data_IF_565227018184
#
_entry.id   IF_565227018184
#
_cell.length_a   1.000
_cell.length_b   1.000
_cell.length_c   1.000
_cell.angle_alpha   90.00
_cell.angle_beta   90.00
_cell.angle_gamma   90.00
#
_symmetry.space_group_name_H-M   'P 1'
#
loop_
_entity.id
_entity.type
_entity.pdbx_description
1 polymer ?
2 non-polymer ?
3 water ?
#
# COMPACT_ATOMS: atom_id res chain seq x y z
N UNK A 1 16.41 -25.96 17.58
CA UNK A 1 16.11 -26.16 19.03
C UNK A 1 14.61 -26.06 19.24
N UNK A 2 14.17 -26.44 20.43
CA UNK A 2 12.82 -26.08 20.85
C UNK A 2 12.86 -24.75 21.63
N UNK A 3 11.66 -24.19 21.82
CA UNK A 3 11.45 -22.84 22.36
C UNK A 3 12.20 -21.71 21.62
N UNK A 4 12.21 -21.83 20.29
CA UNK A 4 12.67 -20.77 19.39
C UNK A 4 11.63 -20.70 18.28
N UNK A 5 11.43 -19.52 17.72
CA UNK A 5 10.58 -19.38 16.54
C UNK A 5 11.23 -18.37 15.61
N UNK A 6 11.41 -18.73 14.35
CA UNK A 6 11.98 -17.79 13.38
C UNK A 6 10.95 -16.71 13.07
N UNK A 7 11.41 -15.48 12.77
CA UNK A 7 10.46 -14.43 12.34
C UNK A 7 9.52 -14.96 11.26
N UNK A 8 8.27 -14.51 11.28
CA UNK A 8 7.26 -15.07 10.39
C UNK A 8 6.73 -13.98 9.46
N UNK A 9 6.65 -14.27 8.17
CA UNK A 9 6.11 -13.35 7.18
C UNK A 9 4.79 -13.87 6.64
N UNK A 10 3.80 -13.00 6.62
CA UNK A 10 2.46 -13.35 6.18
C UNK A 10 2.02 -12.29 5.19
N UNK A 11 1.75 -12.70 3.93
CA UNK A 11 1.13 -11.77 3.00
C UNK A 11 -0.29 -11.41 3.43
N UNK A 12 -0.59 -10.11 3.41
CA UNK A 12 -1.91 -9.62 3.74
C UNK A 12 -2.98 -10.22 2.82
N UNK A 13 -4.24 -10.13 3.23
CA UNK A 13 -5.36 -10.62 2.43
C UNK A 13 -5.24 -12.10 2.07
N UNK A 14 -4.78 -12.89 3.03
CA UNK A 14 -4.77 -14.34 2.86
C UNK A 14 -6.19 -14.87 2.70
N UNK A 15 -6.33 -15.87 1.83
CA UNK A 15 -7.62 -16.56 1.64
C UNK A 15 -7.80 -17.65 2.68
N UNK A 16 -6.70 -18.06 3.32
CA UNK A 16 -6.72 -19.07 4.37
C UNK A 16 -6.63 -20.47 3.77
N UNK A 17 -7.48 -21.41 4.24
CA UNK A 17 -8.59 -21.26 5.20
C UNK A 17 -8.18 -20.87 6.64
N UNK A 18 -9.15 -20.33 7.38
CA UNK A 18 -8.93 -19.80 8.73
C UNK A 18 -9.73 -20.57 9.78
N UNK A 19 -9.11 -20.86 10.95
CA UNK A 19 -7.77 -20.39 11.37
C UNK A 19 -6.64 -21.08 10.63
N UNK A 20 -5.48 -20.44 10.60
CA UNK A 20 -4.36 -20.88 9.78
C UNK A 20 -3.10 -21.14 10.61
N UNK A 21 -2.58 -22.37 10.55
CA UNK A 21 -1.33 -22.66 11.25
C UNK A 21 -0.17 -21.87 10.66
N UNK A 22 0.71 -21.40 11.53
CA UNK A 22 1.91 -20.66 11.12
C UNK A 22 3.16 -21.34 11.63
N UNK A 23 3.14 -21.67 12.91
CA UNK A 23 4.32 -22.21 13.55
C UNK A 23 3.88 -22.97 14.77
N UNK A 24 4.70 -23.89 15.22
CA UNK A 24 4.37 -24.65 16.42
C UNK A 24 5.40 -24.35 17.50
N UNK A 25 4.93 -23.90 18.67
CA UNK A 25 5.78 -23.74 19.84
C UNK A 25 5.94 -25.10 20.51
N UNK A 26 7.14 -25.39 21.00
CA UNK A 26 7.35 -26.61 21.78
C UNK A 26 8.37 -26.40 22.91
N UNK A 27 8.07 -26.96 24.08
CA UNK A 27 9.02 -27.02 25.18
C UNK A 27 9.48 -28.46 25.40
N UNK A 28 10.79 -28.65 25.58
CA UNK A 28 11.34 -29.98 25.89
C UNK A 28 10.82 -30.52 27.24
N UNK A 29 10.22 -29.64 28.04
CA UNK A 29 9.69 -29.99 29.35
C UNK A 29 8.41 -30.84 29.26
N UNK A 30 7.92 -31.07 28.05
CA UNK A 30 6.66 -31.82 27.86
C UNK A 30 6.77 -33.36 27.86
N UNK A 31 7.99 -33.91 27.95
CA UNK A 31 8.18 -35.35 28.24
C UNK A 31 7.86 -35.58 29.69
N UNK A 32 8.37 -34.65 30.51
CA UNK A 32 8.30 -34.74 31.96
C UNK A 32 6.95 -34.28 32.54
N UNK A 33 6.09 -33.68 31.73
CA UNK A 33 4.77 -33.28 32.21
C UNK A 33 3.91 -32.75 31.06
N UNK A 34 2.61 -32.59 31.30
CA UNK A 34 1.75 -31.94 30.32
C UNK A 34 1.99 -30.42 30.37
N UNK A 35 2.11 -29.81 29.19
CA UNK A 35 2.36 -28.37 29.05
C UNK A 35 1.18 -27.68 28.38
N UNK A 36 0.85 -26.48 28.87
CA UNK A 36 -0.19 -25.66 28.29
C UNK A 36 0.42 -24.39 27.70
N UNK A 37 0.15 -24.15 26.43
CA UNK A 37 0.73 -23.01 25.72
C UNK A 37 -0.25 -21.86 25.63
N UNK A 38 0.29 -20.64 25.66
CA UNK A 38 -0.54 -19.46 25.52
C UNK A 38 0.26 -18.35 24.86
N UNK A 39 -0.45 -17.29 24.50
CA UNK A 39 0.07 -16.19 23.71
C UNK A 39 -0.46 -14.87 24.28
N UNK A 40 0.42 -13.87 24.42
CA UNK A 40 -0.01 -12.53 24.82
C UNK A 40 0.58 -11.51 23.84
N UNK A 41 0.00 -10.30 23.84
CA UNK A 41 0.54 -9.18 23.07
C UNK A 41 -0.50 -8.49 22.24
N UNK A 42 -0.12 -7.36 21.62
CA UNK A 42 -1.03 -6.65 20.70
C UNK A 42 -1.34 -7.52 19.49
N UNK A 43 -2.60 -7.93 19.32
CA UNK A 43 -2.94 -8.93 18.30
C UNK A 43 -3.39 -10.25 18.90
N UNK A 44 -3.10 -10.46 20.16
CA UNK A 44 -3.50 -11.67 20.86
C UNK A 44 -4.49 -11.34 21.99
N UNK A 45 -3.99 -10.95 23.16
CA UNK A 45 -4.83 -10.66 24.33
C UNK A 45 -5.10 -9.15 24.52
N UNK A 46 -4.51 -8.32 23.65
CA UNK A 46 -4.74 -6.88 23.66
C UNK A 46 -5.03 -6.38 22.23
N UNK A 47 -5.66 -5.20 22.10
CA UNK A 47 -6.17 -4.78 20.78
C UNK A 47 -5.08 -4.72 19.70
N UNK A 48 -5.37 -5.24 18.48
CA UNK A 48 -6.63 -5.93 18.12
C UNK A 48 -6.67 -7.34 18.70
N UNK A 49 -7.60 -7.58 19.62
CA UNK A 49 -7.67 -8.85 20.34
C UNK A 49 -8.07 -10.02 19.42
N UNK A 50 -7.40 -11.15 19.61
CA UNK A 50 -7.81 -12.41 19.00
C UNK A 50 -7.60 -12.54 17.50
N UNK A 51 -6.64 -11.79 16.94
CA UNK A 51 -6.24 -11.99 15.55
C UNK A 51 -5.36 -13.25 15.46
N UNK A 52 -4.47 -13.38 16.45
CA UNK A 52 -3.62 -14.54 16.64
C UNK A 52 -4.03 -15.26 17.90
N UNK A 53 -3.80 -16.57 17.90
CA UNK A 53 -4.10 -17.43 19.04
C UNK A 53 -3.13 -18.61 19.02
N UNK A 54 -3.10 -19.39 20.10
CA UNK A 54 -2.28 -20.61 20.14
C UNK A 54 -3.10 -21.76 20.74
N UNK A 55 -3.05 -22.93 20.07
CA UNK A 55 -3.64 -24.18 20.56
C UNK A 55 -2.98 -24.60 21.90
N UNK A 56 -3.80 -24.67 22.95
CA UNK A 56 -3.34 -25.04 24.30
C UNK A 56 -2.41 -26.27 24.34
N UNK A 57 -2.89 -27.37 23.76
CA UNK A 57 -2.23 -28.66 23.88
C UNK A 57 -1.08 -28.83 22.90
N UNK A 58 -1.26 -28.38 21.66
CA UNK A 58 -0.27 -28.66 20.62
C UNK A 58 0.82 -27.58 20.49
N UNK A 59 0.51 -26.35 20.90
CA UNK A 59 1.43 -25.23 20.69
C UNK A 59 1.35 -24.60 19.31
N UNK A 60 0.39 -25.02 18.49
CA UNK A 60 0.22 -24.41 17.17
C UNK A 60 -0.19 -22.94 17.30
N UNK A 61 0.64 -22.07 16.74
CA UNK A 61 0.32 -20.67 16.55
C UNK A 61 -0.58 -20.50 15.32
N UNK A 62 -1.65 -19.73 15.51
CA UNK A 62 -2.76 -19.64 14.57
C UNK A 62 -3.07 -18.20 14.23
N UNK A 63 -3.36 -17.97 12.95
CA UNK A 63 -3.90 -16.72 12.46
C UNK A 63 -5.39 -16.97 12.23
N UNK A 64 -6.23 -16.06 12.72
CA UNK A 64 -7.67 -16.27 12.72
C UNK A 64 -8.43 -15.59 11.58
N UNK A 65 -7.78 -14.67 10.89
CA UNK A 65 -8.45 -13.90 9.85
C UNK A 65 -7.40 -13.23 8.94
N UNK A 66 -7.84 -12.69 7.78
CA UNK A 66 -6.89 -12.00 6.90
C UNK A 66 -6.28 -10.75 7.53
N UNK A 67 -4.99 -10.52 7.28
CA UNK A 67 -4.31 -9.33 7.78
C UNK A 67 -4.37 -8.18 6.76
N UNK A 68 -4.22 -6.96 7.27
CA UNK A 68 -4.13 -5.74 6.46
C UNK A 68 -2.83 -5.00 6.78
N UNK A 69 -1.91 -4.92 5.82
CA UNK A 69 -0.60 -4.33 6.09
C UNK A 69 -0.68 -2.84 6.45
N UNK A 70 -1.61 -2.12 5.83
CA UNK A 70 -1.70 -0.66 5.98
C UNK A 70 -2.38 -0.29 7.28
N UNK A 71 -2.98 -1.28 7.96
CA UNK A 71 -3.53 -1.07 9.29
C UNK A 71 -2.48 -1.38 10.36
N UNK A 72 -1.89 -2.56 10.28
CA UNK A 72 -0.79 -3.00 11.16
C UNK A 72 0.14 -3.84 10.32
N UNK A 73 1.42 -3.45 10.25
CA UNK A 73 2.38 -4.07 9.37
C UNK A 73 3.29 -5.09 10.06
N UNK A 74 3.30 -5.07 11.39
CA UNK A 74 4.13 -5.97 12.21
C UNK A 74 3.53 -6.16 13.61
N UNK A 75 3.59 -7.39 14.12
CA UNK A 75 3.18 -7.71 15.48
C UNK A 75 4.39 -8.29 16.21
N UNK A 76 4.48 -7.98 17.51
CA UNK A 76 5.33 -8.71 18.46
C UNK A 76 4.43 -9.33 19.53
N UNK A 77 4.34 -10.65 19.52
CA UNK A 77 3.58 -11.43 20.51
C UNK A 77 4.54 -12.19 21.42
N UNK A 78 4.04 -12.72 22.52
CA UNK A 78 4.87 -13.53 23.43
C UNK A 78 4.19 -14.85 23.73
N UNK A 79 4.93 -15.94 23.55
CA UNK A 79 4.47 -17.28 23.85
C UNK A 79 4.86 -17.68 25.26
N UNK A 80 4.03 -18.52 25.87
CA UNK A 80 4.23 -19.02 27.22
C UNK A 80 3.96 -20.50 27.25
N UNK A 81 4.61 -21.16 28.21
CA UNK A 81 4.52 -22.60 28.41
C UNK A 81 4.41 -22.83 29.90
N UNK A 82 3.25 -23.34 30.31
CA UNK A 82 2.95 -23.55 31.71
C UNK A 82 2.61 -25.03 31.92
N UNK A 83 3.28 -25.67 32.89
CA UNK A 83 2.98 -27.06 33.23
C UNK A 83 1.61 -27.23 33.90
N UNK A 84 1.13 -28.46 33.93
CA UNK A 84 -0.16 -28.79 34.55
C UNK A 84 -0.25 -28.45 36.06
N UNK A 85 0.88 -28.45 36.75
CA UNK A 85 0.91 -28.00 38.14
C UNK A 85 0.99 -26.48 38.31
N UNK A 86 1.04 -25.75 37.20
CA UNK A 86 0.91 -24.29 37.20
C UNK A 86 2.17 -23.45 37.11
N UNK A 87 3.33 -24.10 36.98
CA UNK A 87 4.60 -23.38 36.92
C UNK A 87 4.97 -23.12 35.47
N UNK A 88 5.42 -21.92 35.16
CA UNK A 88 5.95 -21.67 33.83
C UNK A 88 7.27 -22.40 33.73
N UNK A 89 7.48 -23.08 32.61
CA UNK A 89 8.69 -23.91 32.42
C UNK A 89 9.67 -23.25 31.42
N UNK A 90 9.23 -22.19 30.74
CA UNK A 90 10.06 -21.40 29.84
C UNK A 90 9.90 -19.89 30.12
N UNK A 91 10.92 -19.11 29.77
CA UNK A 91 10.77 -17.66 29.72
C UNK A 91 9.93 -17.30 28.49
N UNK A 92 9.07 -16.27 28.60
CA UNK A 92 8.20 -15.96 27.47
C UNK A 92 8.98 -15.70 26.18
N UNK A 93 8.53 -16.30 25.08
CA UNK A 93 9.27 -16.33 23.82
C UNK A 93 8.79 -15.22 22.88
N UNK A 94 9.74 -14.45 22.35
CA UNK A 94 9.42 -13.38 21.38
C UNK A 94 9.01 -13.96 20.05
N UNK A 95 7.78 -13.66 19.66
CA UNK A 95 7.30 -14.05 18.33
C UNK A 95 7.11 -12.80 17.48
N UNK A 96 7.94 -12.68 16.42
CA UNK A 96 7.84 -11.57 15.47
C UNK A 96 7.07 -11.97 14.21
N UNK A 97 6.06 -11.18 13.86
CA UNK A 97 5.24 -11.42 12.68
C UNK A 97 5.27 -10.19 11.77
N UNK A 98 5.61 -10.43 10.49
CA UNK A 98 5.75 -9.38 9.48
C UNK A 98 4.64 -9.54 8.43
N UNK A 99 3.95 -8.44 8.12
CA UNK A 99 2.85 -8.45 7.14
C UNK A 99 3.32 -7.85 5.81
N UNK A 100 3.45 -8.70 4.79
CA UNK A 100 3.94 -8.27 3.48
C UNK A 100 2.80 -7.78 2.59
N UNK A 101 3.18 -7.03 1.56
CA UNK A 101 2.24 -6.25 0.74
C UNK A 101 1.59 -7.01 -0.40
N UNK A 102 0.32 -6.69 -0.62
CA UNK A 102 -0.38 -6.96 -1.87
C UNK A 102 -0.92 -5.62 -2.40
N UNK A 103 -1.02 -5.50 -3.71
CA UNK A 103 -1.56 -4.28 -4.30
C UNK A 103 -3.06 -4.15 -4.13
N UNK A 104 -3.48 -3.59 -2.99
CA UNK A 104 -4.90 -3.41 -2.74
C UNK A 104 -5.27 -1.96 -2.52
N UNK A 105 -4.43 -1.03 -2.99
CA UNK A 105 -4.74 0.39 -2.91
C UNK A 105 -4.67 1.08 -4.27
N UNK A 106 -5.73 1.79 -4.61
CA UNK A 106 -5.75 2.63 -5.80
C UNK A 106 -4.89 3.87 -5.51
N UNK A 107 -4.20 4.43 -6.53
CA UNK A 107 -3.52 5.70 -6.23
C UNK A 107 -4.50 6.86 -5.98
N UNK A 108 -4.06 7.86 -5.24
CA UNK A 108 -4.85 9.06 -5.00
C UNK A 108 -4.08 10.30 -5.38
N UNK A 109 -4.66 11.13 -6.25
CA UNK A 109 -4.14 12.47 -6.48
C UNK A 109 -4.27 13.28 -5.21
N UNK A 110 -3.30 14.13 -4.95
CA UNK A 110 -3.25 14.88 -3.70
C UNK A 110 -4.32 15.96 -3.69
N UNK A 111 -4.77 16.35 -4.88
CA UNK A 111 -5.84 17.33 -5.05
C UNK A 111 -6.80 16.78 -6.08
N UNK A 112 -8.07 17.17 -6.01
CA UNK A 112 -9.02 16.86 -7.06
C UNK A 112 -8.76 17.72 -8.30
N UNK A 113 -8.20 18.91 -8.10
CA UNK A 113 -7.97 19.90 -9.17
C UNK A 113 -6.58 20.57 -9.02
N UNK A 114 -5.81 20.58 -10.10
CA UNK A 114 -4.52 21.26 -10.11
C UNK A 114 -4.65 22.44 -11.08
N UNK A 115 -3.90 23.50 -10.83
CA UNK A 115 -3.89 24.64 -11.72
C UNK A 115 -2.46 25.02 -12.10
N UNK A 116 -2.28 25.38 -13.38
CA UNK A 116 -1.03 25.88 -13.90
C UNK A 116 -1.35 26.87 -14.99
N UNK A 117 -0.36 27.63 -15.41
CA UNK A 117 -0.56 28.68 -16.38
C UNK A 117 0.71 28.82 -17.20
N UNK A 118 0.55 29.23 -18.45
CA UNK A 118 1.68 29.60 -19.30
C UNK A 118 1.32 30.87 -20.07
N UNK A 119 2.35 31.62 -20.42
CA UNK A 119 2.25 32.67 -21.44
C UNK A 119 1.84 32.04 -22.76
N UNK A 120 1.02 32.76 -23.53
CA UNK A 120 0.56 32.31 -24.86
C UNK A 120 1.72 31.88 -25.79
N UNK A 121 2.86 32.55 -25.73
CA UNK A 121 3.94 32.30 -26.69
C UNK A 121 5.01 31.29 -26.30
N UNK A 122 4.79 30.49 -25.25
CA UNK A 122 5.81 29.51 -24.85
C UNK A 122 6.08 28.48 -25.96
N UNK A 123 7.29 27.92 -26.03
CA UNK A 123 7.64 26.96 -27.09
C UNK A 123 7.19 25.53 -26.75
N UNK A 124 7.04 24.68 -27.77
CA UNK A 124 6.80 23.27 -27.42
C UNK A 124 7.96 22.73 -26.57
N UNK A 125 7.66 21.84 -25.63
CA UNK A 125 8.62 21.42 -24.60
C UNK A 125 8.46 22.14 -23.26
N UNK A 126 7.60 23.14 -23.20
CA UNK A 126 7.47 23.97 -21.99
C UNK A 126 6.72 23.22 -20.91
N UNK A 127 7.31 23.17 -19.71
CA UNK A 127 6.63 22.59 -18.57
C UNK A 127 5.58 23.56 -18.06
N UNK A 128 4.34 23.08 -17.97
CA UNK A 128 3.24 23.87 -17.44
C UNK A 128 3.15 23.77 -15.91
N UNK A 129 3.17 22.54 -15.39
CA UNK A 129 2.84 22.23 -14.00
C UNK A 129 3.22 20.78 -13.72
N UNK A 130 3.24 20.41 -12.44
CA UNK A 130 3.56 19.04 -11.99
C UNK A 130 2.48 18.59 -11.03
N UNK A 131 1.80 17.50 -11.36
CA UNK A 131 0.72 16.94 -10.55
C UNK A 131 1.29 15.75 -9.80
N UNK A 132 0.63 15.36 -8.70
CA UNK A 132 1.12 14.24 -7.91
C UNK A 132 0.00 13.33 -7.44
N UNK A 133 0.22 12.03 -7.57
CA UNK A 133 -0.61 11.00 -6.96
C UNK A 133 0.21 10.13 -6.02
N UNK A 134 -0.39 9.68 -4.92
CA UNK A 134 0.28 8.79 -4.00
C UNK A 134 -0.42 7.45 -3.99
N UNK A 135 0.27 6.45 -3.47
CA UNK A 135 -0.24 5.10 -3.39
C UNK A 135 0.33 4.48 -2.13
N UNK A 136 -0.53 3.94 -1.28
CA UNK A 136 -0.12 3.38 0.02
C UNK A 136 0.61 2.01 -0.05
N UNK A 137 0.57 1.34 -1.19
CA UNK A 137 1.22 0.02 -1.30
C UNK A 137 2.72 0.19 -1.43
N UNK A 138 3.44 -0.92 -1.33
CA UNK A 138 4.89 -0.94 -1.43
C UNK A 138 5.33 -0.45 -2.78
N UNK A 139 6.19 0.56 -2.81
CA UNK A 139 6.82 0.99 -4.05
C UNK A 139 8.29 0.66 -4.09
N UNK A 140 8.79 -0.13 -3.15
CA UNK A 140 10.24 -0.38 -3.04
C UNK A 140 10.64 -1.71 -3.67
N UNK A 141 9.97 -2.78 -3.30
CA UNK A 141 10.29 -4.12 -3.82
C UNK A 141 9.26 -4.59 -4.84
N UNK A 142 8.24 -3.78 -5.07
CA UNK A 142 7.24 -4.06 -6.07
C UNK A 142 6.87 -2.78 -6.78
N UNK A 143 6.03 -2.93 -7.80
CA UNK A 143 5.40 -1.79 -8.46
C UNK A 143 4.01 -1.52 -7.87
N UNK A 144 3.67 -2.17 -6.76
CA UNK A 144 2.33 -2.06 -6.20
C UNK A 144 1.92 -0.62 -5.95
N UNK A 145 2.92 0.20 -5.58
CA UNK A 145 2.72 1.61 -5.27
C UNK A 145 3.49 2.55 -6.20
N UNK A 146 3.92 2.03 -7.35
CA UNK A 146 4.57 2.83 -8.37
C UNK A 146 3.55 3.32 -9.40
N UNK A 147 3.48 4.65 -9.53
CA UNK A 147 2.45 5.32 -10.28
C UNK A 147 2.96 5.76 -11.65
N UNK A 148 2.27 5.36 -12.71
CA UNK A 148 2.50 5.93 -14.03
C UNK A 148 1.36 6.91 -14.38
N UNK A 149 1.71 8.08 -14.91
CA UNK A 149 0.78 9.15 -15.24
C UNK A 149 0.48 9.17 -16.72
N UNK A 150 -0.74 9.58 -17.07
CA UNK A 150 -1.14 9.76 -18.46
C UNK A 150 -2.25 10.81 -18.53
N UNK A 151 -2.47 11.37 -19.72
CA UNK A 151 -3.57 12.29 -19.92
C UNK A 151 -4.76 11.48 -20.40
N UNK A 152 -5.90 11.68 -19.76
CA UNK A 152 -7.12 11.01 -20.15
C UNK A 152 -7.77 11.73 -21.34
N UNK A 153 -8.02 13.03 -21.20
CA UNK A 153 -8.66 13.81 -22.26
C UNK A 153 -8.48 15.31 -22.06
N UNK A 154 -8.67 16.05 -23.15
CA UNK A 154 -8.47 17.50 -23.22
C UNK A 154 -9.75 18.17 -23.74
N UNK A 155 -10.24 19.21 -23.06
CA UNK A 155 -11.30 20.07 -23.59
C UNK A 155 -10.91 21.53 -23.43
N UNK A 156 -11.18 22.37 -24.44
CA UNK A 156 -11.70 22.01 -25.76
C UNK A 156 -10.59 21.44 -26.64
N UNK A 157 -10.96 21.07 -27.86
CA UNK A 157 -10.02 20.46 -28.78
C UNK A 157 -9.68 21.45 -29.91
N UNK A 158 -9.66 22.73 -29.56
CA UNK A 158 -9.20 23.79 -30.45
C UNK A 158 -7.89 24.37 -29.91
N UNK A 159 -6.89 24.56 -30.77
CA UNK A 159 -6.90 24.39 -32.22
C UNK A 159 -6.84 22.94 -32.67
N UNK A 160 -6.48 22.04 -31.76
CA UNK A 160 -6.59 20.62 -31.99
C UNK A 160 -6.41 19.92 -30.66
N UNK A 161 -6.60 18.62 -30.70
CA UNK A 161 -6.58 17.80 -29.50
C UNK A 161 -5.13 17.37 -29.22
N UNK A 162 -4.87 16.77 -28.06
CA UNK A 162 -3.53 16.27 -27.71
C UNK A 162 -2.43 17.35 -27.80
N UNK A 163 -2.74 18.53 -27.30
CA UNK A 163 -1.78 19.62 -27.26
C UNK A 163 -0.82 19.60 -26.08
N UNK A 164 -1.05 18.70 -25.13
CA UNK A 164 -0.18 18.54 -23.98
C UNK A 164 0.19 17.09 -23.81
N UNK A 165 1.28 16.86 -23.08
CA UNK A 165 1.64 15.52 -22.59
C UNK A 165 1.90 15.58 -21.11
N UNK A 166 2.10 14.40 -20.52
CA UNK A 166 2.51 14.28 -19.13
C UNK A 166 3.69 13.33 -19.06
N UNK A 167 4.61 13.62 -18.15
CA UNK A 167 5.76 12.76 -17.92
C UNK A 167 5.25 11.55 -17.16
N UNK A 168 5.52 10.37 -17.71
CA UNK A 168 4.99 9.12 -17.19
C UNK A 168 5.29 8.88 -15.71
N UNK A 169 6.45 9.30 -15.23
CA UNK A 169 6.78 9.09 -13.82
C UNK A 169 6.80 10.33 -12.95
N UNK A 170 7.03 11.51 -13.52
CA UNK A 170 7.12 12.72 -12.69
C UNK A 170 5.80 13.48 -12.54
N UNK A 171 4.87 13.29 -13.47
CA UNK A 171 3.63 14.03 -13.45
C UNK A 171 3.78 15.42 -14.01
N UNK A 172 4.87 15.69 -14.72
CA UNK A 172 5.06 17.02 -15.30
C UNK A 172 4.24 17.15 -16.56
N UNK A 173 3.29 18.10 -16.58
CA UNK A 173 2.52 18.37 -17.80
C UNK A 173 3.25 19.38 -18.69
N UNK A 174 3.41 19.05 -19.98
CA UNK A 174 4.16 19.92 -20.91
C UNK A 174 3.30 20.27 -22.14
N UNK A 175 3.59 21.39 -22.79
CA UNK A 175 2.94 21.71 -24.07
C UNK A 175 3.79 21.19 -25.21
N UNK A 176 3.16 20.40 -26.08
CA UNK A 176 3.84 19.78 -27.21
C UNK A 176 3.39 20.32 -28.59
N UNK A 177 2.42 21.24 -28.63
CA UNK A 177 2.09 21.88 -29.90
C UNK A 177 2.14 23.41 -29.86
N UNK A 178 2.33 23.99 -31.04
CA UNK A 178 2.19 25.42 -31.23
C UNK A 178 0.70 25.69 -31.37
N UNK A 179 0.33 26.95 -31.28
CA UNK A 179 -1.05 27.31 -31.60
C UNK A 179 -1.88 27.76 -30.42
N UNK A 180 -1.27 27.90 -29.24
CA UNK A 180 -2.01 28.54 -28.15
C UNK A 180 -2.45 29.96 -28.52
N UNK A 181 -3.68 30.31 -28.15
CA UNK A 181 -4.25 31.61 -28.48
C UNK A 181 -5.31 31.93 -27.44
N UNK A 182 -4.92 32.69 -26.43
CA UNK A 182 -5.82 33.04 -25.34
C UNK A 182 -7.15 33.54 -25.84
N UNK A 183 -7.12 34.33 -26.91
CA UNK A 183 -8.32 34.98 -27.44
C UNK A 183 -9.36 33.98 -27.90
N UNK A 184 -8.87 32.89 -28.49
CA UNK A 184 -9.71 31.81 -29.00
C UNK A 184 -10.10 30.83 -27.90
N UNK A 185 -9.11 30.32 -27.18
CA UNK A 185 -9.31 29.41 -26.04
C UNK A 185 -8.46 29.91 -24.85
N UNK A 186 -9.09 30.59 -23.86
CA UNK A 186 -8.26 31.10 -22.76
C UNK A 186 -7.84 30.03 -21.76
N UNK A 187 -8.49 28.88 -21.79
CA UNK A 187 -8.31 27.86 -20.77
C UNK A 187 -8.60 26.41 -21.24
N UNK A 188 -7.72 25.46 -20.89
CA UNK A 188 -7.96 24.03 -21.14
C UNK A 188 -8.18 23.28 -19.83
N UNK A 189 -9.03 22.27 -19.89
CA UNK A 189 -9.28 21.41 -18.76
C UNK A 189 -8.85 20.01 -19.15
N UNK A 190 -7.85 19.50 -18.46
CA UNK A 190 -7.33 18.17 -18.74
C UNK A 190 -7.71 17.22 -17.64
N UNK A 191 -8.47 16.18 -17.96
CA UNK A 191 -8.59 15.04 -17.05
C UNK A 191 -7.31 14.22 -17.13
N UNK A 192 -6.70 13.99 -15.98
CA UNK A 192 -5.41 13.30 -15.89
C UNK A 192 -5.60 12.02 -15.10
N UNK A 193 -4.69 11.08 -15.32
CA UNK A 193 -4.77 9.75 -14.75
C UNK A 193 -3.52 9.30 -14.09
N UNK A 194 -3.68 8.48 -13.04
CA UNK A 194 -2.57 7.88 -12.30
C UNK A 194 -2.85 6.40 -12.15
N UNK A 195 -1.92 5.57 -12.59
CA UNK A 195 -2.10 4.12 -12.64
C UNK A 195 -0.97 3.42 -11.89
N UNK A 196 -1.33 2.52 -10.97
CA UNK A 196 -0.28 1.79 -10.24
C UNK A 196 0.17 0.56 -11.05
N UNK A 197 1.00 -0.28 -10.46
CA UNK A 197 1.78 -1.29 -11.23
C UNK A 197 2.40 -0.64 -12.47
N UNK A 198 2.94 0.57 -12.29
CA UNK A 198 3.56 1.33 -13.37
C UNK A 198 2.75 1.30 -14.67
N UNK A 199 1.43 1.51 -14.56
CA UNK A 199 0.58 1.59 -15.74
C UNK A 199 -0.22 0.34 -16.06
N UNK A 200 0.08 -0.78 -15.42
CA UNK A 200 -0.69 -2.02 -15.61
C UNK A 200 -1.82 -2.24 -14.61
N UNK A 201 -1.90 -1.43 -13.56
CA UNK A 201 -2.83 -1.69 -12.46
C UNK A 201 -4.13 -0.93 -12.55
N UNK A 202 -4.58 -0.40 -11.42
CA UNK A 202 -5.82 0.36 -11.36
C UNK A 202 -5.52 1.86 -11.34
N UNK A 203 -6.51 2.66 -11.72
CA UNK A 203 -6.32 4.06 -12.12
C UNK A 203 -7.38 4.99 -11.49
N UNK A 204 -6.92 6.16 -11.03
CA UNK A 204 -7.78 7.23 -10.54
C UNK A 204 -7.64 8.48 -11.44
N UNK A 205 -8.55 9.44 -11.31
CA UNK A 205 -8.48 10.67 -12.11
C UNK A 205 -8.50 11.93 -11.29
N UNK A 206 -8.08 13.00 -11.94
CA UNK A 206 -8.10 14.32 -11.35
C UNK A 206 -8.18 15.27 -12.51
N UNK A 207 -8.29 16.54 -12.22
CA UNK A 207 -8.34 17.56 -13.24
C UNK A 207 -7.12 18.45 -13.15
N UNK A 208 -6.61 18.88 -14.30
CA UNK A 208 -5.57 19.92 -14.35
C UNK A 208 -6.06 21.02 -15.24
N UNK A 209 -6.24 22.21 -14.66
CA UNK A 209 -6.73 23.37 -15.42
C UNK A 209 -5.58 24.24 -15.86
N UNK A 210 -5.42 24.38 -17.16
CA UNK A 210 -4.36 25.21 -17.76
C UNK A 210 -4.89 26.55 -18.29
N UNK A 211 -4.39 27.64 -17.69
CA UNK A 211 -4.76 29.01 -18.08
C UNK A 211 -3.72 29.54 -19.05
N UNK A 212 -4.19 30.13 -20.15
CA UNK A 212 -3.32 30.86 -21.06
C UNK A 212 -3.31 32.33 -20.60
N UNK A 213 -2.15 32.79 -20.13
CA UNK A 213 -2.06 34.08 -19.50
C UNK A 213 -2.20 35.24 -20.47
N UNK A 214 -2.83 36.33 -20.02
CA UNK A 214 -2.54 37.64 -20.60
C UNK A 214 -1.55 38.36 -19.69
X LIG B 1 -1.27 -3.17 0.24
X LIG C 1 -1.44 0.31 -5.41
X LIG D 1 -4.49 -3.79 2.82
X LIG E 1 -5.19 -3.37 -14.94
#
# INVERSE_FOLDING_TARGET
>A
RDWVVAPISVPENGKGPFPQRLNQLKSNKDRDTKIFYSITGPGADSPPEGVFAVEKETGWLLLNKPLDREEIAKYELFGHAVSENGASVEDPMNISIIVTDQNDHKPKFTQDTFRGSVLEGVLPGTSVMQVTATDEDDAIYTYNGVVAYSIHSQEPKDPHDLMFTIHRSTGTISVISSGLDREKVPEYTLTIQATDMDGDGSTTTAVAVVEILD
>B hetero
1 CA CA
>C hetero
1 CA CA
>D hetero
1 CA CA
>E hetero
1 CA CA
#
